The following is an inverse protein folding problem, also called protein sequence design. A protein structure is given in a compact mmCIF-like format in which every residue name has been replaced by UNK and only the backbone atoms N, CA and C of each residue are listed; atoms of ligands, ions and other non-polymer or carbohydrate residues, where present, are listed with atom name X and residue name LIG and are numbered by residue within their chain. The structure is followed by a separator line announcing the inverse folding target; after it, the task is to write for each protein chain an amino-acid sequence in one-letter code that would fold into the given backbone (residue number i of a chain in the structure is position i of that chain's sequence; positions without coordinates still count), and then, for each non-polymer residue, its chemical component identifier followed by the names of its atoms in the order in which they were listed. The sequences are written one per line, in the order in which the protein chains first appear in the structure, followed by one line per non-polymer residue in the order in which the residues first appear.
data_IF_489108603792
#
_entry.id   IF_489108603792
#
_cell.length_a   1.000
_cell.length_b   1.000
_cell.length_c   1.000
_cell.angle_alpha   90.00
_cell.angle_beta   90.00
_cell.angle_gamma   90.00
#
_symmetry.space_group_name_H-M   'P 1'
#
loop_
_entity.id
_entity.type
_entity.pdbx_description
1 polymer ?
#
# COMPACT_ATOMS: atom_id res chain seq x y z
N UNK A 1 15.81 -77.28 19.53
CA UNK A 1 14.64 -76.86 19.61
C UNK A 1 15.20 -75.39 20.46
N UNK A 2 16.09 -75.02 20.71
CA UNK A 2 16.27 -74.13 22.08
C UNK A 2 17.13 -72.64 20.56
N UNK A 3 17.56 -73.44 19.37
CA UNK A 3 18.61 -72.14 18.35
C UNK A 3 17.50 -70.92 17.86
N UNK A 4 16.16 -71.42 17.86
CA UNK A 4 15.18 -70.15 16.59
C UNK A 4 15.00 -69.13 17.66
N UNK A 5 14.90 -69.21 19.10
CA UNK A 5 14.35 -68.02 20.05
C UNK A 5 15.08 -66.90 20.41
N UNK A 6 16.60 -67.49 19.93
CA UNK A 6 17.37 -66.60 20.40
C UNK A 6 17.84 -65.34 19.68
N UNK A 7 17.98 -65.94 18.24
CA UNK A 7 18.40 -65.34 17.04
C UNK A 7 17.17 -64.14 16.55
N UNK A 8 15.90 -64.14 17.68
CA UNK A 8 14.64 -63.61 17.35
C UNK A 8 15.14 -62.21 18.40
N UNK A 9 15.57 -61.94 18.96
CA UNK A 9 15.98 -61.14 20.83
C UNK A 9 17.62 -60.77 20.44
N UNK A 10 18.15 -60.76 19.80
CA UNK A 10 19.80 -60.41 19.56
C UNK A 10 20.15 -59.47 18.59
N UNK A 11 19.37 -59.30 17.16
CA UNK A 11 19.75 -58.75 16.46
C UNK A 11 18.96 -57.74 15.97
N UNK A 12 19.09 -56.49 16.13
CA UNK A 12 18.20 -55.02 15.73
C UNK A 12 17.83 -55.27 14.19
N UNK A 13 16.53 -55.43 13.80
CA UNK A 13 16.21 -55.38 12.49
C UNK A 13 16.74 -54.28 11.52
N UNK A 14 17.03 -54.58 10.47
CA UNK A 14 17.73 -54.12 9.41
C UNK A 14 16.91 -52.70 9.21
N UNK A 15 15.69 -52.95 9.72
CA UNK A 15 14.61 -51.78 8.95
C UNK A 15 14.75 -50.26 10.40
N UNK A 16 15.16 -51.11 11.45
CA UNK A 16 15.62 -49.50 12.12
C UNK A 16 16.64 -49.54 12.44
N UNK A 17 17.73 -49.98 11.63
CA UNK A 17 19.39 -49.41 11.42
C UNK A 17 19.53 -48.42 10.24
N UNK A 18 18.08 -48.96 9.38
CA UNK A 18 17.76 -47.87 8.08
C UNK A 18 16.93 -46.95 8.43
N UNK A 19 16.21 -46.60 9.63
CA UNK A 19 15.45 -45.62 10.17
C UNK A 19 16.71 -44.60 11.05
N UNK A 20 17.34 -45.14 11.33
CA UNK A 20 18.48 -44.38 12.66
C UNK A 20 19.09 -43.51 11.80
N UNK A 21 19.67 -44.37 10.43
CA UNK A 21 20.67 -43.38 9.68
C UNK A 21 20.11 -42.58 9.20
N UNK A 22 18.57 -42.30 8.32
CA UNK A 22 17.93 -41.11 8.04
C UNK A 22 17.55 -40.14 9.08
N UNK A 23 17.16 -40.27 10.19
CA UNK A 23 17.01 -39.14 11.30
C UNK A 23 18.25 -38.84 11.89
N UNK A 24 19.51 -39.33 11.69
CA UNK A 24 20.92 -39.11 11.61
C UNK A 24 21.47 -38.39 10.19
N UNK A 25 20.95 -38.20 8.95
CA UNK A 25 21.07 -37.30 7.99
C UNK A 25 20.35 -36.30 8.31
N UNK A 26 18.98 -36.31 8.48
CA UNK A 26 18.25 -35.34 8.82
C UNK A 26 18.47 -34.48 9.68
N UNK A 27 18.96 -34.90 10.66
CA UNK A 27 19.21 -34.20 11.93
C UNK A 27 20.89 -33.07 11.79
N UNK A 28 21.74 -33.94 10.97
CA UNK A 28 22.75 -33.19 10.48
C UNK A 28 22.41 -32.17 9.45
N UNK A 29 21.44 -32.40 7.99
CA UNK A 29 20.94 -31.42 7.38
C UNK A 29 20.29 -30.24 8.32
N UNK A 30 19.70 -30.63 9.16
CA UNK A 30 18.73 -29.63 9.92
C UNK A 30 19.62 -28.51 10.68
N UNK A 31 20.90 -29.31 11.26
CA UNK A 31 21.77 -28.16 11.76
C UNK A 31 22.36 -27.57 11.00
N UNK A 32 22.68 -28.24 10.24
CA UNK A 32 23.56 -27.07 9.08
C UNK A 32 22.58 -26.06 8.05
N UNK A 33 21.23 -26.86 7.91
CA UNK A 33 20.29 -25.50 7.66
C UNK A 33 20.05 -24.44 8.40
N UNK A 34 20.06 -24.53 10.01
CA UNK A 34 20.13 -24.09 10.38
C UNK A 34 21.44 -23.14 10.89
N UNK A 35 22.40 -23.38 10.86
CA UNK A 35 23.56 -22.18 10.80
C UNK A 35 23.31 -21.52 9.61
N UNK A 36 22.71 -21.83 8.54
CA UNK A 36 23.26 -21.15 7.21
C UNK A 36 21.89 -20.23 7.64
N UNK A 37 20.93 -20.56 8.27
CA UNK A 37 19.83 -19.61 8.20
C UNK A 37 20.42 -18.46 9.44
N UNK A 38 20.87 -19.05 10.46
CA UNK A 38 21.43 -17.77 11.25
C UNK A 38 22.50 -16.84 10.94
N UNK A 39 23.51 -17.11 10.11
CA UNK A 39 23.86 -16.07 9.53
C UNK A 39 23.65 -15.27 8.68
N UNK A 40 22.65 -15.81 7.48
CA UNK A 40 21.70 -14.65 6.81
C UNK A 40 21.03 -13.87 7.72
N UNK A 41 20.56 -14.85 8.98
CA UNK A 41 19.94 -13.41 10.02
C UNK A 41 20.46 -12.44 10.57
N UNK A 42 21.41 -12.58 10.84
CA UNK A 42 22.60 -11.84 11.49
C UNK A 42 23.11 -10.54 10.56
N UNK A 43 23.45 -10.92 9.20
CA UNK A 43 23.39 -10.27 7.80
C UNK A 43 22.50 -9.40 7.43
N UNK A 44 21.01 -10.06 7.22
CA UNK A 44 19.93 -9.06 7.20
C UNK A 44 19.51 -7.80 8.01
N UNK A 45 19.75 -8.67 9.63
CA UNK A 45 19.60 -7.84 10.69
C UNK A 45 20.63 -6.79 10.63
N UNK A 46 21.90 -6.60 10.35
CA UNK A 46 23.02 -5.40 10.23
C UNK A 46 22.81 -4.41 8.68
N UNK A 47 21.72 -5.10 7.92
CA UNK A 47 21.54 -4.42 6.75
C UNK A 47 20.46 -3.32 7.21
N UNK A 48 19.45 -4.03 7.94
CA UNK A 48 17.77 -3.20 8.22
C UNK A 48 18.49 -2.11 9.23
N UNK A 49 19.24 -2.35 10.11
CA UNK A 49 19.91 -1.54 11.07
C UNK A 49 20.21 -0.07 10.44
N UNK A 50 20.92 -0.37 9.18
CA UNK A 50 21.90 0.64 8.79
C UNK A 50 20.60 0.78 7.82
N UNK A 51 20.38 0.77 6.67
CA UNK A 51 19.40 1.39 6.04
C UNK A 51 18.05 2.19 7.04
N UNK A 52 17.73 2.09 8.21
CA UNK A 52 17.06 2.42 8.85
C UNK A 52 17.38 3.77 9.40
N UNK A 53 18.88 3.88 9.73
CA UNK A 53 19.66 4.85 9.72
C UNK A 53 20.04 6.07 8.62
N UNK A 54 19.65 5.40 7.54
CA UNK A 54 19.98 5.68 5.66
C UNK A 54 18.59 6.52 5.76
N UNK A 55 17.62 6.26 5.72
CA UNK A 55 16.31 6.83 5.43
C UNK A 55 16.49 7.67 6.54
N UNK A 56 16.13 7.99 7.57
CA UNK A 56 16.08 9.08 8.80
C UNK A 56 17.59 10.15 8.78
N UNK A 57 18.51 9.88 8.31
CA UNK A 57 19.32 11.00 7.54
C UNK A 57 18.93 11.78 6.13
N UNK A 58 18.06 10.99 5.30
CA UNK A 58 17.98 11.36 4.00
C UNK A 58 16.45 12.39 4.24
N UNK A 59 15.30 11.74 4.94
CA UNK A 59 14.08 12.58 5.17
C UNK A 59 14.63 14.09 6.12
N UNK A 60 15.64 13.58 6.63
CA UNK A 60 16.50 15.60 7.58
C UNK A 60 16.84 15.94 6.60
N UNK A 61 17.95 15.27 5.80
CA UNK A 61 18.54 16.17 4.57
C UNK A 61 17.10 16.90 3.74
N UNK A 62 16.45 15.99 3.21
CA UNK A 62 15.23 16.35 2.06
C UNK A 62 14.65 17.67 3.28
N UNK A 63 14.54 17.44 4.37
CA UNK A 63 13.45 18.77 5.01
C UNK A 63 14.48 19.72 4.98
N UNK A 64 15.61 19.71 5.18
CA UNK A 64 16.50 20.95 5.51
C UNK A 64 17.29 21.60 4.12
N UNK A 65 17.17 20.59 3.02
CA UNK A 65 17.33 21.28 1.94
C UNK A 65 16.09 22.35 1.43
N UNK A 66 15.02 21.68 1.16
CA UNK A 66 13.56 22.61 0.98
C UNK A 66 13.58 23.29 1.73
N UNK A 67 14.02 23.71 3.32
CA UNK A 67 14.10 25.07 3.97
C UNK A 67 15.10 25.87 3.75
N UNK A 68 16.06 25.59 3.07
CA UNK A 68 17.54 26.24 2.38
C UNK A 68 16.80 26.58 1.24
N UNK A 69 16.72 25.91 0.10
CA UNK A 69 15.93 26.38 -1.32
C UNK A 69 14.78 27.60 -0.68
N UNK A 70 13.67 27.37 0.31
CA UNK A 70 12.89 28.78 0.29
C UNK A 70 13.98 29.74 1.21
N UNK A 71 14.62 29.56 1.84
CA UNK A 71 15.65 31.16 1.93
C UNK A 71 16.60 31.74 0.57
N UNK A 72 17.41 30.66 -0.28
CA UNK A 72 17.86 31.02 -1.10
C UNK A 72 16.59 31.90 -2.30
N UNK A 73 15.76 31.55 -2.10
CA UNK A 73 14.59 32.24 -3.28
C UNK A 73 14.41 33.75 -2.38
N UNK A 74 14.27 33.79 -1.67
CA UNK A 74 13.48 34.90 -0.36
C UNK A 74 14.98 35.75 -0.42
N UNK A 75 16.26 35.54 -0.59
CA UNK A 75 17.61 36.24 -0.98
C UNK A 75 17.49 36.71 -2.12
N UNK A 76 17.40 36.46 -3.05
CA UNK A 76 17.34 36.58 -4.53
C UNK A 76 16.03 37.22 -4.96
N UNK A 77 14.60 37.74 -4.02
CA UNK A 77 13.80 38.19 -4.36
C UNK A 77 12.76 37.44 -4.80
N UNK A 78 12.86 36.12 -5.51
CA UNK A 78 12.06 35.29 -5.81
C UNK A 78 11.27 34.33 -4.65
N UNK A 79 10.55 33.44 -5.70
CA UNK A 79 10.05 32.46 -4.81
C UNK A 79 10.16 31.03 -5.32
N UNK A 80 10.05 29.82 -3.98
CA UNK A 80 10.58 28.48 -4.54
C UNK A 80 9.06 28.33 -4.57
N UNK A 81 8.87 27.12 -5.47
CA UNK A 81 7.75 26.90 -5.97
C UNK A 81 7.86 25.05 -5.09
N UNK A 82 7.10 24.98 -4.00
CA UNK A 82 7.47 23.19 -3.54
C UNK A 82 6.99 22.32 -4.49
N UNK A 83 7.35 20.98 -4.37
CA UNK A 83 7.14 20.24 -5.14
C UNK A 83 5.65 19.67 -4.91
N UNK A 84 4.89 19.56 -5.70
CA UNK A 84 3.65 18.48 -5.39
C UNK A 84 3.99 17.08 -5.03
N UNK A 85 3.11 16.95 -4.24
CA UNK A 85 3.37 15.33 -3.81
C UNK A 85 2.72 14.63 -4.31
N UNK A 86 3.48 13.21 -4.23
CA UNK A 86 2.89 12.37 -5.36
C UNK A 86 1.99 11.37 -4.94
N UNK A 87 1.81 11.39 -3.46
CA UNK A 87 0.80 10.38 -2.99
C UNK A 87 -0.44 11.12 -2.67
N UNK A 88 -1.23 10.04 -2.76
CA UNK A 88 -3.07 10.25 -1.65
C UNK A 88 -3.23 9.36 -0.98
N UNK A 89 -3.78 9.74 0.59
CA UNK A 89 -4.22 8.77 1.44
C UNK A 89 -5.68 9.05 0.92
N UNK A 90 -7.10 7.87 0.47
CA UNK A 90 -7.68 8.26 0.18
C UNK A 90 -8.69 7.49 1.14
N UNK A 91 -9.40 7.78 2.00
CA UNK A 91 -10.75 7.20 2.99
C UNK A 91 -11.86 7.73 2.64
N UNK A 92 -12.41 6.43 2.53
CA UNK A 92 -13.55 6.45 2.52
C UNK A 92 -14.79 6.76 3.74
N UNK A 93 -15.95 7.94 3.46
CA UNK A 93 -16.86 8.56 4.71
C UNK A 93 -18.27 7.97 4.66
N UNK A 94 -18.42 7.89 3.32
CA UNK A 94 -20.18 7.63 2.46
C UNK A 94 -20.50 5.74 2.44
N UNK A 95 -21.45 5.63 3.08
CA UNK A 95 -21.89 4.15 2.79
C UNK A 95 -21.97 3.85 1.26
N UNK A 96 -22.47 2.27 1.30
CA UNK A 96 -23.12 2.15 -0.65
C UNK A 96 -24.31 2.27 -0.79
N UNK A 97 -24.98 2.98 -0.04
CA UNK A 97 -26.34 3.47 -0.61
C UNK A 97 -26.44 4.04 -1.62
N UNK A 98 -27.64 4.30 -2.48
CA UNK A 98 -28.21 5.34 -2.99
C UNK A 98 -27.26 6.11 -4.12
N UNK A 99 -26.10 5.33 -4.44
CA UNK A 99 -25.00 5.48 -5.23
C UNK A 99 -25.08 5.15 -7.00
N UNK A 100 -24.70 5.61 -7.92
CA UNK A 100 -24.90 5.16 -9.40
C UNK A 100 -23.64 4.18 -9.02
N UNK A 101 -23.96 3.52 -10.82
CA UNK A 101 -23.42 1.86 -10.23
C UNK A 101 -21.87 2.77 -11.41
N UNK A 102 -21.67 3.05 -12.13
CA UNK A 102 -20.48 3.82 -12.50
C UNK A 102 -19.42 4.57 -11.18
N UNK A 103 -19.94 4.69 -10.61
CA UNK A 103 -19.08 5.15 -8.99
C UNK A 103 -19.00 3.91 -8.57
N UNK A 104 -19.85 3.34 -8.10
CA UNK A 104 -19.64 2.14 -7.23
C UNK A 104 -18.47 1.19 -8.54
N UNK A 105 -18.60 0.99 -9.34
CA UNK A 105 -17.21 0.31 -10.09
C UNK A 105 -16.16 1.49 -10.20
N UNK A 106 -16.17 2.13 -10.06
CA UNK A 106 -14.53 3.01 -9.87
C UNK A 106 -14.01 2.98 -8.29
N UNK A 107 -14.93 2.92 -7.49
CA UNK A 107 -14.64 2.92 -6.49
C UNK A 107 -13.87 1.35 -5.67
N UNK A 108 -14.48 0.35 -6.45
CA UNK A 108 -14.25 -1.19 -6.06
C UNK A 108 -12.65 -1.13 -6.90
N UNK A 109 -12.60 -0.50 -8.20
CA UNK A 109 -11.39 -0.88 -8.79
C UNK A 109 -9.84 -0.09 -7.51
N UNK A 110 -10.59 0.75 -7.12
CA UNK A 110 -9.43 1.36 -6.11
C UNK A 110 -9.52 0.44 -4.88
N UNK A 111 -10.29 -0.27 -4.86
CA UNK A 111 -10.40 -1.75 -3.43
C UNK A 111 -10.99 -0.68 -2.30
N UNK A 112 -11.75 0.72 -2.61
CA UNK A 112 -12.62 1.09 -2.01
C UNK A 112 -13.84 1.35 -2.29
N UNK A 113 -14.65 1.15 -0.88
CA UNK A 113 -15.94 1.21 -1.33
C UNK A 113 -16.81 2.24 -1.30
N UNK A 114 -16.47 3.64 -1.81
CA UNK A 114 -17.31 4.64 -2.31
C UNK A 114 -16.89 6.06 -1.54
N UNK A 115 -17.16 6.83 -2.43
CA UNK A 115 -16.45 8.62 -1.96
C UNK A 115 -15.90 9.17 -0.53
N UNK A 116 -14.42 10.02 -1.42
CA UNK A 116 -13.35 9.69 -0.50
C UNK A 116 -12.88 11.30 -0.26
N UNK A 117 -12.38 11.63 1.06
CA UNK A 117 -11.33 12.55 1.48
C UNK A 117 -10.04 12.13 1.01
N UNK A 118 -9.36 12.74 0.66
CA UNK A 118 -8.14 12.93 -0.08
C UNK A 118 -7.40 13.97 0.46
N UNK A 119 -6.14 12.95 0.97
CA UNK A 119 -5.12 13.73 1.74
C UNK A 119 -3.46 13.48 1.52
N UNK A 120 -2.34 14.30 1.54
CA UNK A 120 -1.34 13.97 1.47
C UNK A 120 -0.40 13.51 2.61
N UNK A 121 -0.27 12.20 2.94
CA UNK A 121 0.17 11.57 4.09
C UNK A 121 1.46 12.57 4.72
N UNK A 122 1.62 12.38 5.90
CA UNK A 122 3.06 12.40 6.51
C UNK A 122 3.77 11.70 6.70
N UNK A 123 4.90 11.55 7.19
CA UNK A 123 6.04 10.53 7.24
C UNK A 123 5.62 9.87 8.70
N UNK A 124 5.34 10.62 9.51
CA UNK A 124 5.08 10.16 10.97
C UNK A 124 3.79 8.86 10.51
N UNK A 125 2.47 9.58 9.98
CA UNK A 125 1.51 8.75 9.50
C UNK A 125 1.25 7.79 8.66
N UNK A 126 2.15 7.78 7.89
CA UNK A 126 2.18 6.42 7.00
C UNK A 126 3.02 5.47 7.87
N UNK A 127 3.64 5.61 8.22
CA UNK A 127 4.63 4.74 9.86
C UNK A 127 3.69 4.28 10.61
N UNK A 128 3.32 5.05 11.35
CA UNK A 128 2.40 4.90 12.05
C UNK A 128 1.04 4.26 12.06
N UNK A 129 0.57 4.33 11.33
CA UNK A 129 -0.85 3.60 9.87
C UNK A 129 -0.10 1.90 9.70
N UNK A 130 0.94 1.92 9.55
CA UNK A 130 1.55 0.71 8.92
C UNK A 130 2.06 -0.46 9.87
N UNK A 131 2.45 0.38 11.21
CA UNK A 131 3.07 -0.23 12.48
C UNK A 131 1.13 -1.05 13.09
N UNK A 132 0.22 -0.08 13.41
CA UNK A 132 -1.13 -0.07 14.17
C UNK A 132 -1.79 -0.95 13.36
N UNK A 133 -1.97 -1.11 12.11
CA UNK A 133 -3.02 -1.06 11.13
C UNK A 133 -2.66 -1.88 9.85
N UNK A 134 -1.47 -2.47 10.15
CA UNK A 134 -0.85 -2.86 8.69
C UNK A 134 -1.20 -4.37 8.61
N UNK A 135 -1.45 -4.68 7.59
CA UNK A 135 -1.56 -6.40 7.60
C UNK A 135 -1.00 -6.89 5.82
N UNK A 136 -0.10 -7.64 5.81
CA UNK A 136 0.20 -8.14 4.57
C UNK A 136 -0.78 -9.24 3.68
N UNK A 137 -1.17 -9.51 2.49
CA UNK A 137 -1.52 -10.14 1.90
C UNK A 137 -1.00 -11.36 1.44
N UNK A 138 -1.05 -12.71 2.20
CA UNK A 138 0.27 -13.46 1.61
C UNK A 138 -1.09 -14.64 1.45
N UNK A 139 -0.88 -15.19 0.96
CA UNK A 139 -1.34 -16.45 -0.04
C UNK A 139 -2.99 -16.12 -0.11
N UNK A 140 -3.34 -15.00 -0.05
CA UNK A 140 -4.49 -14.75 -0.29
C UNK A 140 -5.21 -14.65 1.23
N UNK A 141 -4.39 -15.15 2.32
CA UNK A 141 -4.47 -14.65 4.19
C UNK A 141 -3.99 -12.94 3.99
N UNK A 142 -4.93 -12.89 5.13
CA UNK A 142 -4.57 -11.59 5.70
C UNK A 142 -3.63 -11.54 7.04
N UNK A 143 -2.37 -11.59 6.64
CA UNK A 143 -1.57 -11.53 7.60
C UNK A 143 -1.02 -10.30 8.84
N UNK A 144 -1.06 -10.14 10.03
CA UNK A 144 -0.72 -8.97 10.47
C UNK A 144 1.07 -8.52 10.09
N UNK A 145 1.31 -7.74 10.49
CA UNK A 145 2.93 -7.66 9.68
C UNK A 145 3.53 -7.13 11.68
N UNK A 146 3.36 -8.43 12.51
CA UNK A 146 4.32 -8.51 13.67
C UNK A 146 5.89 -8.59 13.02
N UNK A 147 6.28 -9.25 12.34
CA UNK A 147 7.65 -9.82 12.66
C UNK A 147 8.16 -9.39 11.04
N UNK A 148 9.02 -9.02 10.65
CA UNK A 148 9.99 -8.92 9.11
C UNK A 148 10.17 -10.29 8.32
N UNK A 149 9.73 -11.24 8.94
CA UNK A 149 9.91 -12.54 7.78
C UNK A 149 8.47 -12.43 6.89
N UNK A 150 7.20 -11.73 7.78
CA UNK A 150 6.33 -11.92 6.64
C UNK A 150 6.23 -10.95 5.53
N UNK A 151 7.17 -9.71 5.67
CA UNK A 151 7.31 -8.98 4.58
C UNK A 151 8.43 -9.57 3.41
N UNK A 152 9.39 -10.14 4.19
CA UNK A 152 10.40 -11.03 3.34
C UNK A 152 9.77 -11.78 2.24
N UNK A 153 9.14 -12.70 3.01
CA UNK A 153 8.35 -13.88 2.23
C UNK A 153 7.16 -13.37 1.33
N UNK A 154 6.60 -12.26 1.20
CA UNK A 154 6.18 -11.42 0.30
C UNK A 154 6.57 -10.29 -1.03
N UNK A 155 7.91 -9.94 -0.51
CA UNK A 155 8.32 -8.87 -1.03
C UNK A 155 9.70 -8.97 -1.41
N UNK A 156 10.48 -10.45 -1.34
CA UNK A 156 11.75 -11.37 -1.67
C UNK A 156 12.38 -10.44 -3.14
N UNK A 157 11.23 -10.69 -3.97
CA UNK A 157 11.75 -9.87 -5.03
C UNK A 157 12.27 -8.31 -5.47
N UNK A 158 11.56 -7.68 -4.58
CA UNK A 158 12.10 -6.03 -4.52
C UNK A 158 12.86 -5.78 -3.89
N UNK A 159 13.75 -6.69 -3.27
CA UNK A 159 14.86 -5.91 -2.19
C UNK A 159 14.09 -5.44 -0.99
N UNK A 160 13.19 -5.96 -0.35
CA UNK A 160 12.21 -5.17 0.43
C UNK A 160 12.09 -5.87 2.04
N UNK A 161 12.94 -6.05 2.56
CA UNK A 161 13.17 -6.56 3.84
C UNK A 161 12.31 -6.29 5.16
N UNK A 162 12.18 -5.01 5.14
CA UNK A 162 11.68 -4.53 6.70
C UNK A 162 10.58 -3.30 6.35
N UNK A 163 9.67 -3.35 7.69
CA UNK A 163 8.69 -1.87 7.55
C UNK A 163 9.06 -1.18 7.15
N UNK A 164 10.19 -0.38 7.57
CA UNK A 164 10.85 0.51 7.30
C UNK A 164 11.09 1.32 5.47
N UNK A 165 11.82 -0.20 4.58
CA UNK A 165 11.98 -0.41 3.36
C UNK A 165 10.59 -0.21 2.82
N UNK A 166 9.82 -0.58 3.45
CA UNK A 166 8.07 -0.50 2.63
C UNK A 166 7.51 1.18 3.45
N UNK A 167 7.76 1.30 4.09
CA UNK A 167 7.44 2.63 4.51
C UNK A 167 8.21 3.33 3.66
N UNK A 168 9.66 3.51 3.21
CA UNK A 168 10.20 4.54 2.54
C UNK A 168 10.07 4.45 1.19
N UNK A 169 9.65 2.80 0.22
CA UNK A 169 9.00 2.54 -0.83
C UNK A 169 7.76 3.33 -1.40
N UNK A 170 7.20 3.15 -0.32
CA UNK A 170 5.60 4.28 -0.20
C UNK A 170 5.85 5.31 -0.18
N UNK A 171 6.71 6.02 0.51
CA UNK A 171 6.49 7.69 0.64
C UNK A 171 7.27 8.25 -0.35
N UNK A 172 8.70 7.85 -1.16
CA UNK A 172 9.49 8.29 -2.21
C UNK A 172 8.56 7.82 -3.86
N UNK A 173 7.68 6.97 -3.38
CA UNK A 173 6.63 6.21 -4.42
C UNK A 173 8.18 5.82 -5.47
N UNK A 174 9.19 5.18 -5.13
CA UNK A 174 9.84 3.89 -5.14
C UNK A 174 9.37 3.10 -6.83
N UNK A 175 10.77 2.71 -7.70
CA UNK A 175 10.09 1.78 -8.63
C UNK A 175 9.25 0.26 -8.38
N UNK A 176 9.04 0.14 -6.69
CA UNK A 176 8.12 -0.95 -6.32
C UNK A 176 7.37 -1.08 -5.42
N UNK A 177 6.48 0.39 -6.43
CA UNK A 177 5.50 0.82 -5.04
C UNK A 177 4.12 0.44 -5.37
N UNK A 178 4.13 -0.06 -6.84
CA UNK A 178 2.67 -1.09 -7.18
C UNK A 178 3.09 -2.50 -6.14
N UNK A 179 3.73 -3.12 -6.34
CA UNK A 179 4.17 -4.44 -5.52
C UNK A 179 4.37 -4.51 -3.83
N UNK A 180 4.91 -2.89 -3.55
CA UNK A 180 4.57 -2.73 -2.07
C UNK A 180 3.00 -2.59 -1.18
N UNK A 181 2.22 -1.59 -2.60
CA UNK A 181 0.64 -0.92 -2.12
C UNK A 181 0.24 -2.43 -2.47
N UNK A 182 0.21 -3.09 -3.19
CA UNK A 182 -0.20 -4.41 -3.16
C UNK A 182 -0.69 -5.96 -2.61
N UNK A 183 0.85 -5.56 -1.64
CA UNK A 183 1.17 -6.59 -0.27
C UNK A 183 0.03 -5.73 0.73
N UNK A 184 0.09 -5.01 0.53
CA UNK A 184 -0.79 -4.59 1.96
C UNK A 184 -1.92 -4.37 1.48
N UNK A 185 -2.59 -5.42 2.82
CA UNK A 185 -4.26 -5.12 2.37
C UNK A 185 -4.96 -3.53 3.22
N UNK A 186 -6.30 -3.46 2.42
CA UNK A 186 -6.18 -1.99 2.77
C UNK A 186 -6.65 -1.90 4.31
N UNK A 187 -6.04 -0.62 5.04
CA UNK A 187 -6.49 -0.40 6.22
C UNK A 187 -7.82 -0.26 6.66
N UNK A 188 -8.28 -1.12 7.71
CA UNK A 188 -9.35 -1.27 8.21
C UNK A 188 -8.98 0.38 9.31
N UNK A 189 -9.70 1.67 9.36
CA UNK A 189 -9.40 2.53 10.34
C UNK A 189 -10.57 2.65 11.42
N UNK A 190 -10.63 2.38 12.53
CA UNK A 190 -11.39 3.16 13.15
C UNK A 190 -12.15 4.39 12.67
N UNK A 191 -14.02 5.08 13.31
CA UNK A 191 -14.38 6.10 13.29
C UNK A 191 -13.01 7.14 13.95
N UNK A 192 -13.71 8.22 13.46
CA UNK A 192 -12.54 9.34 13.85
C UNK A 192 -13.14 9.54 14.95
N UNK A 193 -11.96 10.29 16.48
CA UNK A 193 -12.59 10.73 17.61
C UNK A 193 -13.34 12.29 17.10
N UNK A 194 -14.45 12.24 17.80
CA UNK A 194 -15.09 13.90 17.43
C UNK A 194 -16.12 14.14 16.54
N UNK A 195 -15.42 12.77 15.13
CA UNK A 195 -16.92 12.50 14.51
C UNK A 195 -16.25 13.47 13.37
N UNK A 196 -17.16 13.81 12.34
CA UNK A 196 -17.30 14.07 11.20
C UNK A 196 -18.39 15.18 11.00
N UNK A 197 -18.00 16.24 10.89
CA UNK A 197 -18.78 17.67 10.71
C UNK A 197 -20.21 17.31 9.79
N UNK A 198 -19.50 17.17 8.31
CA UNK A 198 -20.72 16.84 7.80
C UNK A 198 -20.66 16.03 6.44
N UNK A 199 -20.99 14.70 6.63
CA UNK A 199 -20.40 13.55 5.54
C UNK A 199 -21.18 14.20 4.11
N UNK A 200 -22.12 14.83 4.07
CA UNK A 200 -22.65 15.74 2.56
C UNK A 200 -22.33 16.07 2.00
N UNK A 201 -21.50 17.44 2.38
CA UNK A 201 -20.91 18.56 1.87
C UNK A 201 -19.56 18.29 1.82
N UNK A 202 -19.45 19.54 0.65
CA UNK A 202 -17.59 19.21 -0.09
C UNK A 202 -16.80 19.89 1.48
N UNK A 203 -15.55 20.06 1.10
CA UNK A 203 -14.33 20.63 1.97
C UNK A 203 -14.91 22.17 1.79
N UNK A 204 -15.01 22.53 0.92
CA UNK A 204 -15.43 24.48 0.41
C UNK A 204 -16.18 25.06 1.41
N UNK A 205 -17.62 23.85 1.49
CA UNK A 205 -18.70 24.23 2.11
C UNK A 205 -18.52 23.93 3.73
N UNK A 206 -17.64 23.99 4.11
CA UNK A 206 -17.50 23.24 5.59
C UNK A 206 -17.57 21.90 5.64
N UNK A 207 -17.81 20.81 4.62
CA UNK A 207 -17.80 19.41 4.60
C UNK A 207 -16.43 18.53 4.94
N UNK A 208 -16.23 16.98 5.23
CA UNK A 208 -15.38 16.25 5.27
C UNK A 208 -15.27 15.61 4.28
N UNK A 209 -16.32 15.74 2.70
CA UNK A 209 -16.35 14.72 1.95
C UNK A 209 -14.72 14.66 0.89
N UNK A 210 -13.69 16.02 0.79
CA UNK A 210 -12.79 15.78 0.17
C UNK A 210 -11.66 16.71 1.52
N UNK A 211 -11.92 16.74 2.63
CA UNK A 211 -10.89 17.49 3.50
C UNK A 211 -9.57 17.04 3.53
N UNK A 212 -9.28 17.71 4.10
CA UNK A 212 -7.52 17.42 4.11
C UNK A 212 -7.29 16.45 5.27
N UNK A 213 -7.38 15.47 5.55
CA UNK A 213 -7.32 14.54 6.59
C UNK A 213 -5.80 14.43 7.49
N UNK A 214 -5.26 15.91 7.93
CA UNK A 214 -4.39 15.88 8.94
C UNK A 214 -4.17 15.23 9.88
N UNK A 215 -5.46 15.58 11.16
CA UNK A 215 -6.01 15.43 12.14
C UNK A 215 -6.52 13.62 12.94
N UNK A 216 -7.01 13.58 11.67
CA UNK A 216 -7.97 12.17 12.26
C UNK A 216 -6.78 10.79 12.28
N UNK A 217 -5.67 10.75 11.54
CA UNK A 217 -5.16 9.49 11.73
C UNK A 217 -3.88 9.69 12.61
N UNK A 218 -3.65 10.57 13.36
CA UNK A 218 -2.56 10.60 14.43
C UNK A 218 -3.04 10.83 15.62
N UNK A 219 -4.14 10.71 16.13
CA UNK A 219 -4.54 10.56 17.66
C UNK A 219 -5.91 9.12 17.71
N UNK A 220 -4.77 8.23 18.30
CA UNK A 220 -4.71 7.28 19.26
C UNK A 220 -3.99 5.89 19.21
N UNK A 221 -3.17 5.75 20.33
CA UNK A 221 -2.18 4.25 20.51
C UNK A 221 -3.08 3.50 21.59
N UNK A 222 -4.58 3.01 21.74
CA UNK A 222 -4.94 2.48 22.52
C UNK A 222 -6.41 1.31 21.67
N UNK A 223 -6.65 0.13 22.61
CA UNK A 223 -7.98 -0.39 22.70
C UNK A 223 -8.25 -1.24 21.33
N UNK A 224 -8.99 -2.96 21.78
CA UNK A 224 -9.26 -3.78 20.97
C UNK A 224 -10.30 -3.63 19.68
N UNK A 225 -10.14 -4.57 18.88
CA UNK A 225 -11.08 -5.72 18.18
C UNK A 225 -12.58 -5.15 18.17
N UNK A 226 -13.20 -5.36 17.11
CA UNK A 226 -14.49 -5.19 16.58
C UNK A 226 -15.15 -4.01 15.66
N UNK A 227 -15.69 -4.73 14.65
CA UNK A 227 -16.80 -3.66 14.18
C UNK A 227 -16.44 -3.18 12.67
N UNK A 228 -16.66 -2.90 11.31
CA UNK A 228 -16.54 -3.05 9.85
C UNK A 228 -16.61 -0.86 9.97
N UNK A 229 -15.16 -1.01 9.80
CA UNK A 229 -14.65 0.73 9.42
C UNK A 229 -14.06 0.96 8.17
N UNK A 230 -14.10 2.35 7.67
CA UNK A 230 -13.69 2.46 6.51
C UNK A 230 -12.06 1.56 5.41
N UNK A 231 -12.24 1.07 4.49
CA UNK A 231 -11.18 0.57 3.96
C UNK A 231 -10.39 1.67 3.07
N UNK A 232 -8.90 1.72 3.23
CA UNK A 232 -8.32 2.99 3.06
C UNK A 232 -6.92 1.80 1.95
N UNK A 233 -6.95 2.71 0.73
CA UNK A 233 -5.72 2.53 -0.21
C UNK A 233 -4.85 3.87 -0.53
N UNK A 234 -3.25 3.60 -0.28
CA UNK A 234 -2.34 4.36 -0.85
C UNK A 234 -2.70 4.50 -2.26
N UNK A 235 -2.70 5.98 -2.99
CA UNK A 235 -2.95 5.65 -4.23
C UNK A 235 -1.88 6.80 -4.83
N UNK A 236 -0.81 6.62 -5.64
CA UNK A 236 0.22 7.34 -6.39
C UNK A 236 -0.81 8.81 -7.38
N UNK A 237 -0.76 9.58 -6.70
CA UNK A 237 -1.34 11.04 -7.64
C UNK A 237 -0.34 10.67 -9.27
N UNK A 238 -1.62 10.32 -10.30
CA UNK A 238 -1.39 10.94 -11.49
C UNK A 238 -1.66 12.58 -11.16
N UNK A 239 -1.42 13.58 -12.33
CA UNK A 239 -1.80 14.88 -11.84
C UNK A 239 -2.99 14.95 -12.46
N UNK A 240 -3.49 15.15 -11.18
CA UNK A 240 -5.47 15.91 -11.50
C UNK A 240 -5.60 16.71 -11.29
N UNK A 241 -5.66 17.58 -12.36
CA UNK A 241 -5.59 19.53 -12.17
C UNK A 241 -7.14 19.35 -12.03
N UNK A 242 -7.54 19.33 -10.92
CA UNK A 242 -9.24 19.84 -10.51
C UNK A 242 -9.22 21.32 -10.72
N UNK A 243 -9.62 21.58 -11.95
CA UNK A 243 -10.11 23.01 -12.42
C UNK A 243 -11.70 22.86 -12.07
N UNK A 244 -11.91 23.98 -11.46
CA UNK A 244 -13.02 24.47 -10.46
C UNK A 244 -14.18 25.04 -11.72
N UNK A 245 -15.03 24.63 -12.27
CA UNK A 245 -16.48 24.48 -12.98
C UNK A 245 -17.24 24.44 -12.52
N UNK A 246 -18.12 25.16 -11.36
CA UNK A 246 -19.17 25.06 -10.49
C UNK A 246 -20.33 25.40 -11.69
N UNK A 247 -21.32 25.16 -11.88
CA UNK A 247 -21.91 23.32 -10.70
C UNK A 247 -22.03 21.94 -10.99
N UNK A 248 -20.82 21.30 -12.06
CA UNK A 248 -20.78 19.82 -12.37
C UNK A 248 -19.44 18.93 -12.21
N UNK A 249 -18.92 18.52 -11.28
CA UNK A 249 -18.15 17.48 -10.72
C UNK A 249 -17.91 16.71 -11.96
N UNK A 250 -17.40 17.16 -13.27
CA UNK A 250 -17.38 16.17 -13.79
C UNK A 250 -15.82 15.62 -13.81
N UNK A 251 -15.76 13.85 -13.36
CA UNK A 251 -14.24 13.71 -13.12
C UNK A 251 -13.70 13.37 -14.91
N UNK A 252 -12.84 14.53 -15.07
CA UNK A 252 -12.40 13.80 -16.53
C UNK A 252 -10.48 13.40 -16.30
N UNK A 253 -10.79 12.27 -17.08
CA UNK A 253 -9.41 12.06 -16.43
C UNK A 253 -8.59 11.79 -18.06
N UNK A 254 -7.53 12.93 -17.72
CA UNK A 254 -6.60 13.32 -18.33
C UNK A 254 -5.29 12.46 -18.64
N UNK A 255 -5.29 11.41 -19.47
CA UNK A 255 -3.52 11.03 -19.97
C UNK A 255 -3.90 8.95 -19.83
N UNK A 256 -2.85 8.88 -21.09
CA UNK A 256 -3.53 7.54 -21.42
C UNK A 256 -2.32 6.41 -20.89
N UNK A 257 -3.72 5.21 -20.54
CA UNK A 257 -2.71 4.13 -20.24
C UNK A 257 -1.77 3.10 -21.01
N UNK A 258 -0.31 3.32 -20.92
CA UNK A 258 0.42 3.19 -21.45
C UNK A 258 0.46 1.83 -21.15
N UNK A 259 0.10 0.55 -22.43
CA UNK A 259 0.33 -0.64 -22.34
C UNK A 259 1.61 -0.94 -23.37
N UNK A 260 2.86 -0.94 -22.69
CA UNK A 260 3.11 -1.52 -23.62
C UNK A 260 3.05 -2.94 -23.73
N UNK A 261 2.59 -3.93 -25.03
CA UNK A 261 2.19 -4.78 -25.23
C UNK A 261 1.62 -4.97 -26.65
N UNK A 262 2.15 -5.23 -27.60
CA UNK A 262 1.87 -5.67 -28.65
C UNK A 262 0.53 -5.10 -29.44
N UNK A 263 1.29 -4.87 -30.86
CA UNK A 263 -0.71 -4.81 -32.18
C UNK A 263 -1.15 -3.72 -32.27
N UNK A 264 -0.39 -2.91 -33.35
CA UNK A 264 -1.11 -2.13 -34.17
C UNK A 264 -2.39 -1.62 -34.05
N UNK A 265 -2.44 0.04 -33.65
CA UNK A 265 -3.23 1.13 -35.05
C UNK A 265 -3.45 2.49 -34.25
N UNK A 266 -2.75 2.83 -35.02
CA UNK A 266 -2.52 4.84 -34.72
C UNK A 266 -3.81 5.92 -34.93
N UNK A 267 -4.61 6.50 -34.34
CA UNK A 267 -5.63 7.31 -34.95
C UNK A 267 -5.25 8.29 -33.87
N UNK A 268 -4.89 9.86 -34.11
CA UNK A 268 -4.60 11.12 -33.66
C UNK A 268 -6.17 11.86 -33.79
N UNK A 269 -5.97 12.93 -33.05
CA UNK A 269 -5.78 14.55 -33.75
C UNK A 269 -7.51 15.00 -33.01
N UNK A 270 -8.03 15.60 -32.03
CA UNK A 270 -6.79 17.37 -31.91
C UNK A 270 -8.61 18.25 -30.93
N UNK A 271 -7.91 18.87 -30.36
CA UNK A 271 -8.47 20.29 -29.98
C UNK A 271 -9.68 20.97 -30.28
N UNK A 272 -10.88 21.47 -29.29
CA UNK A 272 -11.43 22.97 -29.87
C UNK A 272 -12.64 22.48 -29.18
N UNK A 273 -13.20 23.89 -28.38
CA UNK A 273 -14.43 24.45 -28.15
C UNK A 273 -15.50 24.01 -27.80
N UNK A 274 -16.45 24.36 -26.57
CA UNK A 274 -17.44 23.94 -26.28
C UNK A 274 -18.93 24.90 -26.69
N UNK A 275 -19.95 24.87 -26.75
CA UNK A 275 -21.15 25.61 -26.17
C UNK A 275 -22.53 25.01 -27.27
N UNK A 276 -23.86 24.88 -26.67
CA UNK A 276 -25.47 25.21 -27.07
C UNK A 276 -25.63 23.31 -27.32
N UNK A 277 -26.82 23.06 -26.54
CA UNK A 277 -28.13 23.31 -26.18
C UNK A 277 -29.09 21.82 -27.31
N UNK A 278 -29.97 21.57 -26.90
CA UNK A 278 -31.15 21.09 -27.46
C UNK A 278 -31.25 19.03 -27.32
N UNK A 279 -32.08 19.04 -26.27
CA UNK A 279 -33.43 18.27 -26.62
C UNK A 279 -32.93 16.71 -27.50
N UNK A 280 -33.40 15.53 -27.18
CA UNK A 280 -33.51 14.28 -27.50
C UNK A 280 -33.83 14.03 -28.99
N UNK A 281 -33.58 12.85 -29.42
CA UNK A 281 -34.28 11.90 -30.82
C UNK A 281 -33.88 10.68 -30.44
N UNK A 282 -34.88 10.13 -30.07
CA UNK A 282 -34.83 8.24 -30.38
C UNK A 282 -34.74 8.57 -31.64
N UNK A 283 -34.22 7.15 -32.22
CA UNK A 283 -33.58 6.50 -33.36
C UNK A 283 -33.67 5.41 -33.11
N UNK A 284 -34.45 4.15 -33.66
CA UNK A 284 -34.25 2.85 -33.63
C UNK A 284 -33.39 2.35 -34.48
N UNK A 285 -33.38 1.23 -34.57
CA UNK A 285 -33.45 -0.30 -35.50
C UNK A 285 -32.02 -0.42 -36.38
N UNK A 286 -31.24 -1.36 -36.81
CA UNK A 286 -30.89 -2.14 -37.75
C UNK A 286 -32.08 -2.78 -37.64
N UNK A 287 -32.92 -2.37 -38.75
CA UNK A 287 -33.18 -3.49 -40.22
C UNK A 287 -34.21 -2.03 -41.01
#
# INVERSE_FOLDING_TARGET
MQMSSEASKVAVPESVLRKRKREEQWATEKKEKALVKKKKSIESRKLIFTRAKQYAEEYDAQEKELVQLKREARLKGGFYVSPEAKLLFVVRIRGINAMHPKTRKILQLLRLRQMCSLMYPNLNSVRELIYKRGYGNLNKQRIPLSNNQVIEEGLDKQKIICVEDLVHEIMTVGPHFKEANNFLWPFKLKAPLGGLKKKRNHYVEGGDAVATIALLVTTTPAIHIDAAGPDVLLVAAPAIRLVATAPAVRLVATAPVVCLGSSATTIRIGATAPAVFLDGLFLTALS
#
